data_IF_856982043596
#
_entry.id   IF_856982043596
#
_cell.length_a   1.000
_cell.length_b   1.000
_cell.length_c   1.000
_cell.angle_alpha   90.00
_cell.angle_beta   90.00
_cell.angle_gamma   90.00
#
_symmetry.space_group_name_H-M   'P 1'
#
loop_
_entity.id
_entity.type
_entity.pdbx_description
1 polymer ?
#
# COMPACT_ATOMS: atom_id res chain seq x y z
N UNK A 1 10.07 35.82 4.48
CA UNK A 1 10.65 34.96 5.59
C UNK A 1 11.13 34.00 3.94
N UNK A 2 12.16 33.20 3.87
CA UNK A 2 12.67 32.28 3.03
C UNK A 2 11.41 31.01 2.80
N UNK A 3 11.07 30.46 1.81
CA UNK A 3 10.32 28.84 1.78
C UNK A 3 11.47 28.22 2.30
N UNK A 4 11.00 27.03 3.33
CA UNK A 4 11.72 26.41 3.50
C UNK A 4 12.73 25.08 2.46
N UNK A 5 13.80 25.21 2.76
CA UNK A 5 14.93 24.55 1.90
C UNK A 5 14.19 22.63 2.24
N UNK A 6 14.25 22.14 1.00
CA UNK A 6 14.31 20.69 1.36
C UNK A 6 15.35 20.19 2.32
N UNK A 7 15.53 18.99 2.86
CA UNK A 7 16.23 18.52 3.88
C UNK A 7 17.46 18.67 3.17
N UNK A 8 18.05 18.45 1.94
CA UNK A 8 18.99 18.05 1.36
C UNK A 8 19.52 20.03 0.81
N UNK A 9 18.81 21.02 1.43
CA UNK A 9 19.42 22.09 0.56
C UNK A 9 18.77 22.36 -0.41
N UNK A 10 18.17 21.51 -1.09
CA UNK A 10 17.66 21.58 -2.52
C UNK A 10 16.51 22.46 -2.55
N UNK A 11 15.49 22.24 -3.61
CA UNK A 11 14.25 23.29 -4.34
C UNK A 11 13.31 21.74 -3.08
N UNK A 12 12.68 22.62 -2.46
CA UNK A 12 11.57 21.56 -1.62
C UNK A 12 10.88 20.80 -2.77
N UNK A 13 10.36 19.68 -2.63
CA UNK A 13 9.89 18.84 -3.60
C UNK A 13 8.08 19.02 -4.03
N UNK A 14 7.70 18.99 -5.03
CA UNK A 14 6.28 19.57 -5.38
C UNK A 14 5.54 18.95 -4.89
N UNK A 15 5.46 17.78 -4.26
CA UNK A 15 4.69 17.04 -3.57
C UNK A 15 4.57 17.44 -2.38
N UNK A 16 3.21 16.78 -1.76
CA UNK A 16 2.71 17.35 -0.47
C UNK A 16 3.14 16.26 0.48
N UNK A 17 3.87 16.68 1.51
CA UNK A 17 4.46 15.35 2.39
C UNK A 17 3.35 15.05 3.74
N UNK A 18 1.95 15.62 3.37
CA UNK A 18 1.15 15.45 4.86
C UNK A 18 -0.05 14.42 3.68
N UNK A 19 0.03 15.05 2.99
CA UNK A 19 -1.05 13.88 1.39
C UNK A 19 -0.11 12.79 1.04
N UNK A 20 1.32 12.61 1.19
CA UNK A 20 2.40 11.55 1.16
C UNK A 20 2.07 10.73 2.12
N UNK A 21 1.91 11.57 3.35
CA UNK A 21 1.62 10.39 4.35
C UNK A 21 0.92 9.48 4.27
N UNK A 22 -0.04 9.40 3.59
CA UNK A 22 -1.44 8.89 3.51
C UNK A 22 -1.31 7.33 2.50
N UNK A 23 -0.24 7.28 2.08
CA UNK A 23 0.27 6.08 1.45
C UNK A 23 0.62 4.96 2.60
N UNK A 24 1.22 4.90 3.25
CA UNK A 24 1.24 4.30 4.74
C UNK A 24 -0.01 3.50 4.58
N UNK A 25 -1.49 3.97 4.81
CA UNK A 25 -2.28 3.24 4.65
C UNK A 25 -2.30 1.96 4.04
N UNK A 26 -2.39 2.07 2.37
CA UNK A 26 -1.89 1.49 1.45
C UNK A 26 -1.23 0.44 2.14
N UNK A 27 -0.19 0.82 1.93
CA UNK A 27 1.48 -0.33 2.43
C UNK A 27 0.82 -1.22 3.63
N UNK A 28 0.47 -0.58 4.44
CA UNK A 28 0.08 -1.40 5.24
C UNK A 28 -1.13 -2.21 5.37
N UNK A 29 -2.40 -2.12 4.47
CA UNK A 29 -3.00 -3.15 3.82
C UNK A 29 -1.93 -4.17 2.67
N UNK A 30 -1.38 -3.48 2.02
CA UNK A 30 -0.92 -4.83 1.41
C UNK A 30 0.39 -5.20 2.15
N UNK A 31 1.16 -5.22 3.16
CA UNK A 31 1.45 -5.94 3.71
C UNK A 31 1.21 -6.82 4.80
N UNK A 32 -0.47 -6.57 5.25
CA UNK A 32 -1.03 -7.74 5.38
C UNK A 32 -2.29 -8.16 4.86
N UNK A 33 -1.84 -7.76 3.25
CA UNK A 33 -2.23 -9.30 2.46
C UNK A 33 -1.62 -9.72 2.01
N UNK A 34 -0.09 -9.83 1.91
CA UNK A 34 1.40 -10.61 1.79
C UNK A 34 1.25 -11.36 3.09
N UNK A 35 0.73 -11.36 4.02
CA UNK A 35 0.84 -12.80 4.71
C UNK A 35 -0.33 -13.72 4.86
N UNK A 36 -1.14 -13.75 3.62
CA UNK A 36 -1.75 -14.71 3.07
C UNK A 36 -0.82 -15.55 2.17
N UNK A 37 -0.20 -16.21 2.21
CA UNK A 37 1.23 -17.16 1.80
C UNK A 37 0.29 -17.52 0.67
N UNK A 38 -1.03 -18.04 0.04
CA UNK A 38 -1.53 -18.10 -1.21
C UNK A 38 -1.33 -17.23 -2.11
N UNK A 39 -2.10 -16.38 -1.62
CA UNK A 39 -2.31 -15.25 -2.21
C UNK A 39 -0.66 -14.64 -2.69
N UNK A 40 0.35 -14.35 -1.77
CA UNK A 40 1.60 -13.66 -2.01
C UNK A 40 2.43 -14.44 -3.05
N UNK A 41 2.21 -15.59 -3.18
CA UNK A 41 2.95 -16.29 -3.70
C UNK A 41 2.60 -16.53 -5.39
N UNK A 42 0.72 -16.51 -5.25
CA UNK A 42 0.17 -16.55 -6.25
C UNK A 42 0.12 -18.04 -6.57
N UNK A 43 -0.77 -18.74 -5.98
CA UNK A 43 -0.62 -20.40 -6.22
C UNK A 43 -2.15 -20.75 -6.91
N UNK A 44 -2.81 -19.87 -7.15
CA UNK A 44 -4.02 -19.93 -8.12
C UNK A 44 -3.48 -19.55 -9.47
N UNK A 45 -3.52 -21.14 -10.26
CA UNK A 45 -3.35 -20.42 -11.76
C UNK A 45 -4.37 -19.90 -12.26
N UNK A 46 -5.66 -19.78 -12.28
CA UNK A 46 -6.73 -19.57 -12.69
C UNK A 46 -7.05 -17.95 -12.41
N UNK A 47 -6.78 -17.06 -13.15
CA UNK A 47 -7.06 -15.39 -12.72
C UNK A 47 -8.54 -15.37 -12.18
N UNK A 48 -9.51 -15.69 -12.39
CA UNK A 48 -11.04 -15.93 -11.59
C UNK A 48 -10.73 -16.15 -9.78
N UNK A 49 -10.13 -17.29 -9.89
CA UNK A 49 -9.70 -18.20 -8.16
C UNK A 49 -8.50 -17.25 -7.48
N UNK A 50 -7.68 -16.75 -8.00
CA UNK A 50 -6.73 -15.48 -7.49
C UNK A 50 -7.68 -14.19 -7.18
N UNK A 51 -8.10 -13.72 -8.06
CA UNK A 51 -9.10 -12.26 -7.79
C UNK A 51 -10.07 -12.82 -6.54
N UNK A 52 -10.66 -14.08 -6.79
CA UNK A 52 -11.32 -14.24 -5.78
C UNK A 52 -10.75 -14.40 -3.80
N UNK A 53 -9.51 -15.09 -4.08
CA UNK A 53 -8.79 -15.13 -2.99
C UNK A 53 -8.33 -14.01 -2.42
N UNK A 54 -7.95 -12.33 -3.42
CA UNK A 54 -8.12 -10.90 -2.93
C UNK A 54 -9.24 -11.04 -2.42
N UNK A 55 -10.38 -10.89 -3.23
CA UNK A 55 -11.51 -10.49 -2.16
C UNK A 55 -11.94 -10.89 -1.25
N UNK A 56 -11.56 -12.16 -0.77
CA UNK A 56 -11.59 -13.01 0.66
C UNK A 56 -11.12 -12.20 1.73
N UNK A 57 -9.54 -12.20 1.25
CA UNK A 57 -8.33 -11.51 1.99
C UNK A 57 -9.10 -9.84 2.04
N UNK A 58 -9.50 -9.35 1.59
CA UNK A 58 -9.54 -8.05 1.92
C UNK A 58 -11.41 -8.03 2.83
N UNK A 59 -12.20 -8.83 2.35
CA UNK A 59 -13.13 -8.85 3.44
C UNK A 59 -12.24 -9.68 5.12
N UNK A 60 -11.98 -10.40 4.79
CA UNK A 60 -11.38 -11.22 5.95
C UNK A 60 -10.45 -9.76 6.93
N UNK A 61 -9.69 -9.30 6.12
CA UNK A 61 -9.11 -7.74 6.58
C UNK A 61 -9.73 -6.75 7.19
N UNK A 62 -11.16 -6.21 6.48
CA UNK A 62 -12.15 -5.58 6.81
C UNK A 62 -13.02 -5.94 8.12
N UNK A 63 -13.25 -7.01 8.50
CA UNK A 63 -13.96 -7.36 9.67
C UNK A 63 -12.53 -8.12 10.49
N UNK A 64 -11.50 -7.29 10.44
CA UNK A 64 -10.99 -7.69 11.90
C UNK A 64 -10.50 -6.36 12.46
#
# INVERSE_FOLDING_TARGET
RRKAKGSAGGRPPAFDPDLYKLRNVVERCFNRLKQFRGLATRFAKRAAYHRAEIILACIVLHLR
#
